data_IF_098402734689
#
_entry.id   IF_098402734689
#
_cell.length_a   1.000
_cell.length_b   1.000
_cell.length_c   1.000
_cell.angle_alpha   90.00
_cell.angle_beta   90.00
_cell.angle_gamma   90.00
#
_symmetry.space_group_name_H-M   'P 1'
#
loop_
_entity.id
_entity.type
_entity.pdbx_description
1 polymer ?
#
# COMPACT_ATOMS: atom_id res chain seq x y z
N UNK A 1 15.64 -9.42 9.40
CA UNK A 1 14.02 -10.47 9.08
C UNK A 1 14.28 -11.36 9.78
N UNK A 2 13.20 -12.10 10.74
CA UNK A 2 13.26 -13.09 11.83
C UNK A 2 13.96 -14.76 10.45
N UNK A 3 14.47 -15.20 11.03
CA UNK A 3 14.56 -16.03 10.92
C UNK A 3 14.12 -17.39 10.34
N UNK A 4 12.99 -17.80 11.47
CA UNK A 4 11.92 -18.20 11.24
C UNK A 4 11.34 -18.38 10.01
N UNK A 5 10.99 -17.29 9.78
CA UNK A 5 10.20 -16.27 8.05
C UNK A 5 11.15 -16.90 6.78
N UNK A 6 12.62 -16.40 7.31
CA UNK A 6 13.65 -16.45 6.12
C UNK A 6 13.54 -17.78 5.93
N UNK A 7 13.41 -19.02 6.63
CA UNK A 7 13.61 -20.53 6.33
C UNK A 7 12.30 -20.84 5.73
N UNK A 8 10.86 -20.24 6.14
CA UNK A 8 9.48 -20.40 5.30
C UNK A 8 9.95 -19.89 3.98
N UNK A 9 10.28 -18.76 3.48
CA UNK A 9 9.93 -17.86 2.53
C UNK A 9 11.14 -19.03 1.36
N UNK A 10 11.90 -19.33 1.83
CA UNK A 10 13.01 -20.20 0.87
C UNK A 10 12.58 -21.10 0.25
N UNK A 11 11.67 -21.94 1.40
CA UNK A 11 11.55 -23.27 1.33
C UNK A 11 10.03 -22.94 0.56
N UNK A 12 9.46 -22.16 0.29
CA UNK A 12 8.12 -21.44 -0.49
C UNK A 12 8.06 -21.67 -1.78
N UNK A 13 7.26 -22.40 -2.54
CA UNK A 13 6.76 -21.74 -3.78
C UNK A 13 5.01 -21.38 -4.25
N UNK A 14 5.06 -20.71 -3.41
CA UNK A 14 4.01 -19.47 -3.58
C UNK A 14 4.66 -18.09 -3.74
N UNK A 15 3.90 -17.70 -4.89
CA UNK A 15 4.81 -16.47 -5.78
C UNK A 15 5.13 -15.47 -4.86
N UNK A 16 3.81 -14.98 -4.15
CA UNK A 16 5.06 -13.65 -2.89
C UNK A 16 5.85 -14.21 -2.19
N UNK A 17 5.80 -15.13 -1.97
CA UNK A 17 7.18 -15.52 -0.75
C UNK A 17 8.16 -15.74 -1.85
N UNK A 18 8.13 -16.28 -3.16
CA UNK A 18 9.31 -16.18 -4.31
C UNK A 18 9.54 -14.60 -4.65
N UNK A 19 8.48 -13.57 -4.32
CA UNK A 19 9.01 -12.31 -4.99
C UNK A 19 9.50 -11.82 -3.61
N UNK A 20 9.03 -11.96 -3.01
CA UNK A 20 9.62 -11.56 -1.34
C UNK A 20 11.23 -11.93 -1.19
N UNK A 21 11.52 -13.09 -1.40
CA UNK A 21 12.93 -13.64 -1.15
C UNK A 21 13.69 -13.06 -2.41
N UNK A 22 13.23 -12.86 -3.45
CA UNK A 22 14.05 -12.56 -4.78
C UNK A 22 14.53 -10.92 -5.08
N UNK A 23 13.43 -10.19 -4.05
CA UNK A 23 13.80 -8.76 -3.94
C UNK A 23 14.54 -8.25 -2.63
N UNK A 24 14.42 -9.05 -1.74
CA UNK A 24 14.90 -8.60 -0.34
C UNK A 24 16.80 -8.71 -0.46
N UNK A 25 16.98 -9.68 -1.75
CA UNK A 25 18.43 -10.46 -2.05
C UNK A 25 18.97 -9.25 -2.75
N UNK A 26 17.80 -8.21 -3.66
CA UNK A 26 18.45 -7.18 -4.23
C UNK A 26 19.51 -6.07 -3.73
N UNK A 27 20.69 -5.65 -4.35
CA UNK A 27 22.19 -4.91 -3.66
C UNK A 27 21.96 -3.93 -3.43
N UNK A 28 20.55 -3.38 -3.66
CA UNK A 28 19.43 -1.87 -3.26
C UNK A 28 19.30 -2.13 -1.14
N UNK A 29 19.27 -3.20 -1.04
CA UNK A 29 18.33 -3.50 0.20
C UNK A 29 19.92 -4.47 0.98
N UNK A 30 19.56 -3.87 2.09
CA UNK A 30 20.57 -4.36 3.35
C UNK A 30 19.58 -5.58 4.19
N UNK A 31 19.80 -6.56 3.95
CA UNK A 31 19.61 -7.50 4.91
C UNK A 31 20.12 -8.41 6.05
N UNK A 32 19.85 -8.36 7.31
CA UNK A 32 20.37 -9.00 8.83
C UNK A 32 19.07 -10.13 8.94
N UNK A 33 19.64 -11.24 9.40
CA UNK A 33 18.80 -12.49 10.19
C UNK A 33 18.71 -12.30 11.30
N UNK A 34 17.52 -12.67 12.27
CA UNK A 34 17.83 -12.29 13.79
C UNK A 34 17.25 -13.92 13.82
N UNK A 35 17.64 -14.74 14.88
CA UNK A 35 16.53 -15.62 15.08
C UNK A 35 17.02 -15.93 17.24
N UNK A 36 15.76 -15.75 17.77
CA UNK A 36 16.32 -16.44 19.26
C UNK A 36 17.26 -16.93 19.95
N UNK A 37 17.81 -18.24 19.42
CA UNK A 37 19.14 -19.02 19.82
C UNK A 37 20.05 -18.56 18.93
N UNK A 38 20.23 -17.60 17.92
CA UNK A 38 21.27 -17.10 17.13
C UNK A 38 21.10 -18.00 15.45
N UNK A 39 22.60 -18.09 15.26
CA UNK A 39 22.44 -18.35 13.91
C UNK A 39 22.70 -19.58 13.48
N UNK A 40 22.39 -20.58 12.79
CA UNK A 40 22.49 -22.24 13.25
C UNK A 40 24.10 -22.55 12.95
N UNK A 41 24.30 -23.59 13.77
CA UNK A 41 25.34 -24.12 12.68
C UNK A 41 25.69 -24.25 11.70
N UNK A 42 26.76 -24.12 11.23
CA UNK A 42 27.65 -24.28 9.57
C UNK A 42 27.01 -22.84 8.71
N UNK A 43 26.69 -21.79 9.35
CA UNK A 43 26.46 -20.40 8.52
C UNK A 43 27.96 -19.81 8.38
N UNK A 44 27.89 -19.86 6.84
CA UNK A 44 29.39 -18.84 7.31
C UNK A 44 29.91 -17.63 7.79
N UNK A 45 30.82 -18.18 8.31
CA UNK A 45 31.20 -16.97 9.55
C UNK A 45 32.60 -16.18 8.45
N UNK A 46 33.20 -14.86 8.97
CA UNK A 46 33.81 -14.41 9.11
C UNK A 46 35.46 -14.78 9.75
N UNK A 47 36.36 -14.69 8.64
CA UNK A 47 37.57 -15.50 9.20
C UNK A 47 38.20 -15.21 10.53
N UNK A 48 38.60 -15.71 11.23
CA UNK A 48 39.23 -15.57 12.75
C UNK A 48 40.28 -14.51 12.27
N UNK A 49 41.10 -14.50 11.84
CA UNK A 49 42.29 -13.74 11.23
C UNK A 49 41.81 -12.17 10.81
N UNK A 50 40.41 -11.93 10.40
CA UNK A 50 40.30 -10.60 10.44
C UNK A 50 40.61 -9.48 11.12
N UNK A 51 41.04 -8.27 10.52
CA UNK A 51 41.40 -7.24 11.41
C UNK A 51 40.51 -6.44 12.33
N UNK A 52 39.56 -6.86 12.26
CA UNK A 52 38.16 -6.01 12.96
C UNK A 52 37.19 -6.72 13.59
N UNK A 53 37.98 -7.99 13.92
CA UNK A 53 36.76 -9.55 14.59
C UNK A 53 36.83 -10.40 13.81
N UNK A 54 36.52 -11.60 13.95
CA UNK A 54 36.84 -12.73 13.49
C UNK A 54 35.71 -13.96 14.36
N UNK A 55 35.15 -14.71 13.56
CA UNK A 55 34.01 -15.65 13.72
C UNK A 55 32.52 -15.11 13.66
N UNK A 56 32.24 -13.73 13.54
CA UNK A 56 31.07 -13.50 13.35
C UNK A 56 30.22 -14.30 12.43
N UNK A 57 28.90 -14.58 12.25
CA UNK A 57 28.26 -15.03 11.36
C UNK A 57 27.54 -14.03 9.96
N UNK A 58 27.92 -13.79 9.37
CA UNK A 58 27.64 -13.23 7.65
C UNK A 58 26.16 -13.60 7.77
N UNK A 59 25.67 -11.61 7.52
CA UNK A 59 24.07 -12.48 7.23
C UNK A 59 23.57 -12.30 8.31
N UNK A 60 24.00 -12.23 9.73
CA UNK A 60 23.33 -12.46 11.07
C UNK A 60 23.54 -11.19 11.82
N UNK A 61 22.78 -10.61 12.69
CA UNK A 61 22.32 -9.94 13.88
C UNK A 61 22.34 -10.91 14.70
N UNK A 62 23.43 -11.05 15.65
CA UNK A 62 23.75 -11.75 16.72
C UNK A 62 23.47 -10.93 18.28
N UNK A 63 22.85 -11.36 18.74
CA UNK A 63 22.66 -11.11 20.37
C UNK A 63 23.27 -11.58 21.52
N UNK A 64 24.12 -11.34 22.29
CA UNK A 64 24.88 -12.37 23.31
C UNK A 64 24.51 -11.76 24.68
N UNK A 65 24.26 -12.39 25.66
CA UNK A 65 23.84 -11.72 26.93
C UNK A 65 25.62 -12.09 27.65
N UNK A 66 25.78 -10.93 28.36
CA UNK A 66 26.52 -10.65 29.09
C UNK A 66 26.21 -10.27 30.37
N UNK A 67 27.40 -10.28 31.54
CA UNK A 67 27.41 -10.39 32.78
C UNK A 67 27.21 -8.98 33.45
N UNK A 68 27.12 -7.86 32.27
CA UNK A 68 27.61 -6.87 32.83
C UNK A 68 25.69 -6.42 32.93
N UNK A 69 25.08 -5.90 34.00
CA UNK A 69 23.91 -5.49 34.46
C UNK A 69 23.77 -4.48 33.74
N UNK A 70 24.44 -3.30 33.25
CA UNK A 70 24.40 -2.22 32.93
C UNK A 70 23.99 -2.37 31.52
N UNK A 71 24.37 -3.08 30.72
CA UNK A 71 24.38 -3.93 29.22
C UNK A 71 24.79 -5.23 29.31
N UNK A 72 23.65 -5.82 29.35
CA UNK A 72 22.78 -6.60 29.64
C UNK A 72 22.78 -7.88 28.43
N UNK A 73 23.35 -6.90 26.71
CA UNK A 73 22.81 -7.41 26.03
C UNK A 73 24.05 -6.94 24.82
N UNK A 74 24.96 -7.22 24.17
CA UNK A 74 25.97 -6.85 23.34
C UNK A 74 25.06 -7.57 21.71
N UNK A 75 24.73 -6.45 20.66
CA UNK A 75 24.68 -6.91 19.62
C UNK A 75 26.16 -6.89 18.35
N UNK A 76 25.92 -7.81 17.29
CA UNK A 76 26.80 -7.92 16.31
C UNK A 76 26.03 -8.29 15.09
N UNK A 77 26.31 -7.03 14.22
CA UNK A 77 25.80 -7.48 12.98
C UNK A 77 26.68 -7.31 11.75
N UNK A 78 27.43 -8.55 10.77
CA UNK A 78 28.13 -8.69 10.18
C UNK A 78 27.90 -9.34 8.99
N UNK A 79 28.95 -8.39 8.05
CA UNK A 79 28.62 -8.69 6.32
C UNK A 79 30.11 -9.36 5.95
N UNK A 80 30.34 -9.34 4.69
CA UNK A 80 31.63 -9.96 3.86
C UNK A 80 32.65 -8.95 4.19
N UNK A 81 31.34 -7.66 4.51
CA UNK A 81 32.55 -6.29 4.55
C UNK A 81 33.13 -5.14 5.23
N UNK A 82 31.71 -5.68 6.44
CA UNK A 82 31.97 -4.84 7.65
C UNK A 82 31.19 -5.75 8.96
N UNK A 83 31.77 -5.56 10.15
CA UNK A 83 30.79 -5.78 11.60
C UNK A 83 30.49 -4.27 12.05
N UNK A 84 29.40 -4.29 12.72
CA UNK A 84 28.85 -2.97 13.52
C UNK A 84 28.79 -3.81 14.74
N UNK A 85 29.15 -3.38 16.02
CA UNK A 85 28.42 -3.59 17.37
C UNK A 85 27.79 -2.52 17.56
N UNK A 86 26.74 -3.12 18.66
CA UNK A 86 26.09 -2.54 19.56
C UNK A 86 25.70 -2.81 20.82
N UNK A 87 25.34 -2.11 21.33
CA UNK A 87 24.73 -2.39 22.86
C UNK A 87 22.99 -2.20 23.67
N UNK A 88 22.65 -3.43 23.98
CA UNK A 88 21.02 -3.09 24.42
C UNK A 88 21.15 -2.53 25.80
N UNK A 89 21.08 -1.55 26.73
CA UNK A 89 20.54 -1.52 28.00
C UNK A 89 19.15 -2.52 28.54
N UNK A 90 19.45 -2.50 29.45
CA UNK A 90 17.90 -3.44 30.29
C UNK A 90 16.89 -3.00 30.39
N UNK A 91 16.92 -1.74 30.92
CA UNK A 91 15.60 -0.48 30.46
C UNK A 91 15.18 -0.48 28.74
N UNK A 92 15.48 -0.95 28.13
CA UNK A 92 15.41 -0.55 26.56
C UNK A 92 14.36 -1.64 26.44
N UNK A 93 14.72 -2.78 26.85
CA UNK A 93 14.03 -4.39 26.72
C UNK A 93 13.12 -4.23 27.43
N UNK A 94 13.40 -4.12 28.70
CA UNK A 94 12.32 -3.85 29.53
C UNK A 94 11.16 -3.23 29.32
N UNK A 95 11.22 -1.84 28.85
CA UNK A 95 10.06 -0.90 28.34
C UNK A 95 9.48 -1.37 26.95
N UNK A 96 10.15 -1.78 26.52
CA UNK A 96 9.26 -2.69 24.82
C UNK A 96 8.78 -4.05 25.33
N UNK A 97 9.18 -4.67 26.35
CA UNK A 97 8.41 -5.71 27.22
C UNK A 97 6.88 -5.41 27.43
N UNK A 98 7.38 -3.98 28.80
CA UNK A 98 6.26 -3.49 29.52
C UNK A 98 4.95 -3.04 28.35
N UNK A 99 5.17 -2.62 26.98
CA UNK A 99 4.13 -1.72 25.82
C UNK A 99 3.71 -2.81 25.29
N UNK A 100 4.55 -3.97 25.19
CA UNK A 100 3.74 -4.76 24.55
C UNK A 100 3.13 -5.96 25.52
N UNK A 101 3.22 -6.24 26.84
CA UNK A 101 2.31 -6.59 27.72
C UNK A 101 1.19 -5.65 27.54
N UNK A 102 1.10 -4.55 27.38
CA UNK A 102 0.01 -3.26 27.88
C UNK A 102 -1.17 -3.83 26.49
N UNK A 103 -0.27 -3.77 25.10
CA UNK A 103 -1.01 -3.88 24.29
C UNK A 103 -1.84 -4.80 23.80
N UNK A 104 -0.87 -6.57 23.96
CA UNK A 104 -1.40 -7.66 23.35
C UNK A 104 -1.98 -8.29 24.55
N UNK A 105 -1.44 -8.06 25.97
CA UNK A 105 -1.87 -9.11 27.03
C UNK A 105 -0.80 -9.89 27.21
N UNK A 106 0.16 -10.34 26.36
CA UNK A 106 1.17 -10.82 25.85
C UNK A 106 2.63 -10.45 26.34
N UNK A 107 3.31 -10.62 27.42
CA UNK A 107 4.62 -10.10 27.36
C UNK A 107 5.68 -11.33 27.25
N UNK A 108 6.06 -11.62 25.94
CA UNK A 108 7.51 -11.98 25.89
C UNK A 108 8.78 -11.42 25.66
N UNK A 109 9.76 -11.70 26.28
CA UNK A 109 10.76 -11.42 26.54
C UNK A 109 11.65 -11.37 25.11
N UNK A 110 11.38 -12.24 24.18
CA UNK A 110 12.28 -12.43 23.18
C UNK A 110 11.42 -11.73 21.93
N UNK A 111 10.06 -10.99 22.62
CA UNK A 111 9.91 -10.42 21.10
C UNK A 111 10.18 -9.01 21.85
N UNK A 112 10.09 -8.81 22.61
CA UNK A 112 10.54 -7.25 23.26
C UNK A 112 11.80 -7.26 22.52
N UNK A 113 12.96 -8.12 22.91
CA UNK A 113 14.23 -8.25 22.70
C UNK A 113 14.26 -7.99 20.94
N UNK A 114 13.48 -8.32 19.95
CA UNK A 114 13.40 -8.79 18.59
C UNK A 114 13.08 -7.64 18.00
N UNK A 115 12.34 -6.76 18.70
CA UNK A 115 12.32 -5.23 18.50
C UNK A 115 12.67 -4.20 18.66
N UNK A 116 13.05 -4.38 20.11
CA UNK A 116 14.97 -3.47 20.45
C UNK A 116 15.85 -3.87 19.71
N UNK A 117 16.02 -4.89 18.95
CA UNK A 117 17.30 -4.90 18.47
C UNK A 117 16.99 -4.68 16.21
N UNK A 118 16.12 -4.75 16.20
CA UNK A 118 15.73 -4.16 15.06
C UNK A 118 15.76 -2.70 14.94
N UNK A 119 15.32 -1.97 16.07
CA UNK A 119 15.47 -0.54 16.22
C UNK A 119 17.05 0.22 16.49
N UNK A 120 17.86 -0.83 17.16
CA UNK A 120 19.24 -0.26 17.65
C UNK A 120 20.38 -0.58 16.17
N UNK A 121 20.14 -1.56 15.64
CA UNK A 121 20.83 -1.76 14.17
C UNK A 121 20.08 -0.56 13.44
N UNK A 122 19.22 0.53 13.38
CA UNK A 122 18.62 1.02 12.36
C UNK A 122 17.87 -0.03 11.28
N UNK A 123 17.02 -0.67 11.21
CA UNK A 123 16.32 -1.26 10.42
C UNK A 123 15.53 -0.55 9.59
N UNK A 124 15.05 -0.53 8.85
CA UNK A 124 13.99 0.29 8.17
C UNK A 124 12.69 -0.52 7.89
N UNK A 125 12.56 -1.93 8.50
CA UNK A 125 12.10 -2.64 8.14
C UNK A 125 12.42 -4.38 9.21
N UNK A 126 10.93 -4.62 10.31
CA UNK A 126 10.86 -5.94 10.37
C UNK A 126 10.34 -6.73 10.10
N UNK A 127 10.25 -7.71 9.14
CA UNK A 127 9.85 -8.64 8.61
C UNK A 127 9.70 -10.18 9.64
N UNK A 128 8.37 -10.36 10.32
CA UNK A 128 8.11 -11.28 11.16
C UNK A 128 6.86 -11.66 10.99
N UNK A 129 6.50 -12.86 12.14
CA UNK A 129 5.36 -13.59 11.82
C UNK A 129 4.71 -13.48 13.44
N UNK A 130 5.40 -12.76 14.12
CA UNK A 130 4.90 -12.92 15.39
C UNK A 130 3.97 -11.98 15.91
N UNK A 131 2.88 -12.91 16.24
CA UNK A 131 1.10 -11.93 16.12
C UNK A 131 1.49 -11.09 17.08
N UNK A 132 2.18 -10.74 18.53
CA UNK A 132 2.21 -10.18 19.30
C UNK A 132 2.93 -8.64 18.70
N UNK A 133 3.83 -8.75 17.98
CA UNK A 133 4.67 -7.63 17.65
C UNK A 133 4.00 -6.99 15.96
N UNK A 134 3.42 -7.58 15.63
CA UNK A 134 2.74 -7.42 14.22
C UNK A 134 1.13 -6.26 14.82
N UNK A 135 1.38 -5.02 13.83
CA UNK A 135 0.65 -4.01 14.57
C UNK A 135 0.93 -3.32 15.83
N UNK A 136 2.21 -3.14 16.53
CA UNK A 136 2.99 -2.81 17.84
C UNK A 136 3.04 -1.37 17.43
N UNK A 137 2.66 -0.52 18.22
CA UNK A 137 3.15 1.13 18.58
C UNK A 137 4.55 1.07 19.04
N UNK A 138 5.30 0.07 19.63
CA UNK A 138 6.78 -0.08 19.95
C UNK A 138 7.47 0.91 19.03
N UNK A 139 7.39 1.00 17.64
CA UNK A 139 8.02 1.65 16.98
C UNK A 139 7.74 2.76 16.08
N UNK A 140 6.95 3.51 16.88
CA UNK A 140 6.39 5.05 16.52
C UNK A 140 7.34 5.81 16.89
N UNK A 141 8.25 5.51 17.68
CA UNK A 141 9.74 6.46 17.89
C UNK A 141 10.86 6.13 17.26
N UNK A 142 11.00 5.17 16.25
CA UNK A 142 11.89 5.08 15.65
C UNK A 142 11.38 4.30 14.19
N UNK A 143 12.31 4.60 13.14
CA UNK A 143 12.10 4.68 11.88
C UNK A 143 11.40 2.89 11.22
N UNK A 144 12.00 2.01 12.20
CA UNK A 144 11.61 0.58 11.75
C UNK A 144 10.08 0.50 11.70
N UNK A 145 9.38 -0.06 10.37
CA UNK A 145 8.27 -0.55 10.71
C UNK A 145 8.18 -2.35 10.61
N UNK A 146 7.12 -2.73 11.37
CA UNK A 146 6.72 -4.17 11.73
C UNK A 146 5.79 -4.26 10.38
N UNK A 147 6.50 -5.81 10.02
CA UNK A 147 5.54 -6.30 9.03
C UNK A 147 5.67 -7.47 8.77
N UNK A 148 4.65 -8.22 7.99
CA UNK A 148 4.38 -9.85 7.70
C UNK A 148 4.39 -9.79 6.49
N UNK A 149 4.96 -10.99 6.05
CA UNK A 149 5.54 -11.59 4.61
C UNK A 149 5.35 -10.58 3.70
N UNK A 150 4.05 -10.74 3.20
CA UNK A 150 3.29 -10.06 2.23
C UNK A 150 3.14 -8.74 2.33
N UNK A 151 2.98 -7.97 3.87
CA UNK A 151 3.19 -6.43 4.05
C UNK A 151 4.50 -5.92 3.54
N UNK A 152 5.66 -7.06 3.95
CA UNK A 152 7.01 -6.86 3.75
C UNK A 152 7.40 -6.97 2.32
N UNK A 153 6.79 -7.58 1.17
CA UNK A 153 6.24 -7.45 -0.51
C UNK A 153 6.25 -6.03 -0.65
N UNK A 154 5.12 -5.34 -0.65
CA UNK A 154 4.83 -4.36 -1.12
C UNK A 154 5.51 -3.33 -0.64
N UNK A 155 6.02 -3.14 0.54
CA UNK A 155 7.04 -2.17 1.09
C UNK A 155 8.64 -2.64 0.78
N UNK A 156 8.84 -3.46 0.40
CA UNK A 156 10.36 -3.68 0.16
C UNK A 156 10.20 -3.29 -1.52
N UNK A 157 8.76 -3.49 -2.47
CA UNK A 157 8.79 -3.02 -3.78
C UNK A 157 8.39 -1.62 -3.81
N UNK A 158 8.15 -0.82 -2.94
CA UNK A 158 7.63 0.14 -2.66
C UNK A 158 9.46 1.07 -2.50
N UNK A 159 10.04 0.85 -1.64
CA UNK A 159 11.13 1.39 -1.67
C UNK A 159 12.33 1.13 -2.60
N UNK A 160 12.43 0.03 -3.97
CA UNK A 160 13.23 -0.27 -4.60
C UNK A 160 12.29 0.68 -5.99
N UNK A 161 11.18 1.08 -6.26
CA UNK A 161 10.13 2.04 -6.39
C UNK A 161 10.59 3.22 -6.45
N UNK A 162 10.92 3.89 -5.35
CA UNK A 162 11.35 5.08 -4.94
C UNK A 162 12.68 5.23 -5.28
N UNK A 163 13.57 3.89 -5.16
CA UNK A 163 15.30 4.17 -5.83
C UNK A 163 14.89 4.14 -7.35
N UNK A 164 13.99 3.94 -8.13
CA UNK A 164 14.19 4.01 -9.73
C UNK A 164 13.66 2.60 -10.19
N UNK A 165 13.82 1.27 -9.45
CA UNK A 165 13.50 0.03 -9.53
C UNK A 165 12.10 -0.27 -9.72
N UNK A 166 11.44 -0.54 -11.09
CA UNK A 166 9.79 -0.66 -11.29
C UNK A 166 10.21 -2.01 -11.62
N UNK A 167 10.11 -3.11 -10.74
CA UNK A 167 10.21 -4.52 -11.19
C UNK A 167 8.86 -4.52 -11.15
N UNK A 168 8.25 -5.78 -12.22
CA UNK A 168 7.01 -6.09 -12.47
C UNK A 168 7.07 -7.81 -12.03
N UNK A 169 7.81 -8.52 -11.80
CA UNK A 169 8.01 -9.85 -11.51
C UNK A 169 9.83 -10.18 -11.77
N UNK A 170 9.67 -10.68 -10.37
CA UNK A 170 11.55 -11.36 -10.54
C UNK A 170 11.60 -12.58 -9.59
N UNK A 171 12.12 -13.37 -10.49
CA UNK A 171 12.26 -14.74 -10.10
C UNK A 171 13.43 -15.48 -10.38
N UNK A 172 14.02 -15.98 -9.44
CA UNK A 172 15.31 -16.87 -9.31
C UNK A 172 16.02 -16.30 -10.54
N UNK A 173 15.93 -17.15 -11.62
CA UNK A 173 16.35 -17.07 -13.11
C UNK A 173 15.78 -15.70 -13.86
N UNK A 174 15.65 -14.84 -13.47
CA UNK A 174 14.19 -14.00 -14.66
C UNK A 174 13.83 -12.65 -13.81
N UNK A 175 14.37 -11.26 -14.26
CA UNK A 175 14.30 -10.23 -13.84
C UNK A 175 13.57 -9.43 -14.78
N UNK A 176 12.45 -8.79 -14.65
CA UNK A 176 11.65 -8.00 -15.36
C UNK A 176 11.22 -6.54 -14.91
N UNK A 177 12.15 -5.48 -15.73
CA UNK A 177 11.59 -4.47 -14.83
C UNK A 177 11.30 -3.27 -16.14
N UNK A 178 10.78 -2.33 -16.09
CA UNK A 178 9.69 -1.66 -16.54
C UNK A 178 10.28 -0.17 -16.60
N UNK A 179 9.87 0.72 -17.59
CA UNK A 179 9.82 2.28 -17.06
C UNK A 179 8.64 2.65 -15.82
N UNK A 180 8.77 3.69 -15.21
CA UNK A 180 7.68 4.03 -14.68
C UNK A 180 6.64 4.00 -15.14
N UNK A 181 6.33 4.71 -16.25
CA UNK A 181 5.14 4.62 -16.55
C UNK A 181 4.48 3.68 -17.19
N UNK A 182 5.26 2.39 -17.73
CA UNK A 182 4.90 1.04 -18.17
C UNK A 182 4.59 0.26 -17.45
N UNK A 183 5.33 0.63 -15.91
CA UNK A 183 4.32 -0.32 -14.69
C UNK A 183 3.92 0.31 -13.94
N UNK A 184 3.29 1.20 -14.01
CA UNK A 184 1.87 1.97 -13.38
C UNK A 184 0.73 1.51 -14.34
N UNK A 185 1.13 1.38 -15.85
CA UNK A 185 0.19 1.29 -16.75
C UNK A 185 -0.23 -0.26 -16.54
N UNK A 186 1.01 -1.37 -16.51
CA UNK A 186 0.65 -2.73 -16.26
C UNK A 186 -0.38 -2.77 -14.65
N UNK A 187 0.09 -1.81 -13.76
CA UNK A 187 -0.59 -1.59 -12.41
C UNK A 187 -1.69 -1.85 -12.63
N UNK A 188 -2.10 -0.57 -13.52
CA UNK A 188 -3.67 -0.58 -13.77
C UNK A 188 -4.51 -1.44 -14.57
N UNK A 189 -3.55 -1.95 -15.66
CA UNK A 189 -4.26 -3.39 -16.37
C UNK A 189 -4.50 -4.16 -15.33
N UNK A 190 -3.99 -4.70 -14.69
CA UNK A 190 -3.99 -5.75 -13.38
C UNK A 190 -4.97 -5.43 -12.55
N UNK A 191 -5.41 -4.59 -11.98
CA UNK A 191 -6.53 -4.40 -11.32
C UNK A 191 -7.24 -3.79 -11.82
N UNK A 192 -7.77 -3.84 -13.11
CA UNK A 192 -8.85 -3.44 -14.49
C UNK A 192 -9.01 -4.04 -15.38
N UNK A 193 -9.02 -5.40 -14.78
CA UNK A 193 -8.93 -6.70 -16.04
C UNK A 193 -10.07 -6.38 -17.53
N UNK A 194 -11.31 -5.69 -16.97
CA UNK A 194 -12.20 -5.57 -17.76
C UNK A 194 -11.76 -4.20 -18.58
N UNK A 195 -11.44 -3.64 -18.60
CA UNK A 195 -10.14 -2.41 -19.59
C UNK A 195 -9.82 -2.84 -20.92
N UNK A 196 -8.93 -4.35 -20.85
CA UNK A 196 -8.12 -4.55 -22.10
C UNK A 196 -9.73 -5.38 -22.76
N UNK A 197 -10.43 -6.34 -22.09
CA UNK A 197 -11.67 -6.99 -22.25
C UNK A 197 -12.86 -5.81 -23.81
N UNK A 198 -12.94 -4.70 -22.93
CA UNK A 198 -13.25 -3.59 -23.42
C UNK A 198 -12.85 -2.71 -24.67
N UNK A 199 -11.78 -2.20 -24.22
CA UNK A 199 -10.64 -2.23 -25.78
C UNK A 199 -10.98 -3.23 -26.76
N UNK A 200 -10.50 -4.55 -26.72
CA UNK A 200 -10.48 -5.21 -27.69
C UNK A 200 -11.81 -5.52 -28.26
N UNK A 201 -12.88 -5.22 -27.64
CA UNK A 201 -13.88 -5.62 -28.44
C UNK A 201 -14.97 -4.34 -28.47
N UNK A 202 -14.49 -3.03 -28.47
CA UNK A 202 -14.60 -2.09 -29.09
C UNK A 202 -15.36 -1.50 -29.97
N UNK A 203 -16.42 -1.16 -30.56
CA UNK A 203 -16.98 -1.35 -31.78
C UNK A 203 -16.51 0.28 -32.72
N UNK A 204 -15.85 1.29 -32.03
CA UNK A 204 -15.15 2.37 -32.01
C UNK A 204 -16.03 3.37 -31.66
N UNK A 205 -17.24 3.15 -30.74
CA UNK A 205 -18.12 3.94 -30.31
C UNK A 205 -17.37 4.95 -29.57
N UNK A 206 -16.07 4.45 -28.51
CA UNK A 206 -15.39 5.08 -27.25
C UNK A 206 -14.34 5.85 -28.21
N UNK A 207 -13.85 6.75 -27.93
CA UNK A 207 -12.80 7.31 -28.44
C UNK A 207 -11.78 6.93 -27.95
N UNK A 208 -10.42 6.56 -28.91
CA UNK A 208 -8.59 5.95 -28.05
C UNK A 208 -8.73 7.04 -27.28
N UNK A 209 -8.77 8.28 -27.56
CA UNK A 209 -8.33 9.35 -26.27
C UNK A 209 -9.14 9.33 -25.07
N UNK A 210 -10.67 8.91 -25.37
CA UNK A 210 -11.25 8.91 -23.67
C UNK A 210 -10.66 7.34 -23.25
N UNK A 211 -10.66 6.29 -23.72
CA UNK A 211 -9.82 4.91 -23.00
C UNK A 211 -8.46 5.14 -22.37
N UNK A 212 -7.80 5.88 -23.50
CA UNK A 212 -6.28 6.88 -22.88
C UNK A 212 -6.42 7.42 -21.44
N UNK A 213 -7.40 8.44 -21.48
CA UNK A 213 -7.59 9.11 -19.81
C UNK A 213 -8.24 8.16 -19.09
N UNK A 214 -8.47 7.19 -19.06
CA UNK A 214 -9.19 6.06 -17.90
C UNK A 214 -7.82 5.51 -17.89
N UNK A 215 -7.01 5.09 -18.37
CA UNK A 215 -5.63 4.26 -18.43
C UNK A 215 -4.61 5.44 -17.32
N UNK A 216 -4.83 6.35 -17.95
CA UNK A 216 -4.16 7.44 -17.21
C UNK A 216 -4.25 8.06 -15.93
N UNK A 217 -5.46 8.12 -15.54
CA UNK A 217 -5.97 8.02 -14.27
C UNK A 217 -5.89 7.24 -13.31
N UNK A 218 -5.87 6.00 -14.05
CA UNK A 218 -5.60 4.45 -12.95
C UNK A 218 -4.15 4.77 -12.40
N UNK A 219 -3.21 4.73 -13.74
CA UNK A 219 -1.98 5.03 -14.04
C UNK A 219 -1.76 6.05 -12.27
N UNK A 220 -2.18 7.39 -12.84
CA UNK A 220 -1.68 8.27 -11.86
C UNK A 220 -2.17 7.78 -9.99
N UNK A 221 -3.25 7.20 -10.12
CA UNK A 221 -4.05 6.93 -8.59
C UNK A 221 -2.91 5.75 -8.11
N UNK A 222 -1.89 5.07 -9.14
CA UNK A 222 -1.25 3.84 -8.62
C UNK A 222 0.10 5.00 -7.89
N UNK A 223 0.80 5.62 -8.77
CA UNK A 223 1.33 6.81 -8.71
C UNK A 223 1.68 7.70 -7.26
N UNK A 224 0.42 8.34 -6.97
CA UNK A 224 -0.21 9.01 -5.95
C UNK A 224 0.05 8.37 -4.71
N UNK A 225 -0.78 6.81 -4.76
CA UNK A 225 -0.46 6.20 -3.75
C UNK A 225 0.74 5.48 -3.24
N UNK A 226 1.75 5.30 -4.17
CA UNK A 226 3.07 5.40 -3.67
C UNK A 226 3.94 6.38 -3.26
N UNK A 227 3.55 8.00 -3.47
CA UNK A 227 4.59 9.19 -2.88
C UNK A 227 3.48 9.12 -2.27
N UNK A 228 2.10 9.27 -1.56
CA UNK A 228 1.40 9.06 -0.40
C UNK A 228 2.22 8.77 0.62
N UNK A 229 2.53 6.72 0.78
CA UNK A 229 3.19 6.05 0.89
C UNK A 229 4.80 5.88 1.64
N UNK A 230 5.29 6.64 0.84
CA UNK A 230 6.65 6.95 0.74
C UNK A 230 6.90 8.06 1.43
N UNK A 231 6.29 9.28 1.45
CA UNK A 231 5.95 10.61 2.32
C UNK A 231 5.55 10.11 3.61
N UNK A 232 4.46 9.30 4.12
CA UNK A 232 4.39 8.83 5.05
C UNK A 232 5.13 7.71 6.44
N UNK A 233 6.03 7.56 5.39
CA UNK A 233 7.36 6.67 6.08
C UNK A 233 8.38 8.02 6.48
N UNK A 234 8.51 8.81 6.10
CA UNK A 234 9.19 9.75 6.18
C UNK A 234 9.20 10.45 7.91
N UNK A 235 10.20 11.35 8.34
CA UNK A 235 9.65 12.21 9.29
C UNK A 235 8.82 13.28 9.10
N UNK A 236 7.75 13.71 9.81
CA UNK A 236 7.14 14.29 9.83
C UNK A 236 7.13 15.78 10.01
N UNK A 237 7.83 16.46 9.04
CA UNK A 237 8.50 18.12 8.75
C UNK A 237 7.10 18.65 8.27
N UNK A 238 7.09 20.09 8.60
CA UNK A 238 6.51 21.31 7.60
C UNK A 238 6.32 20.53 5.82
N UNK A 239 7.94 20.31 5.40
CA UNK A 239 8.09 20.24 3.84
C UNK A 239 7.04 19.19 3.36
N UNK A 240 7.35 17.95 4.19
CA UNK A 240 6.86 16.72 4.17
C UNK A 240 5.13 16.73 4.43
N UNK A 241 4.50 17.29 5.10
CA UNK A 241 3.30 17.50 5.64
C UNK A 241 2.40 18.29 4.39
N UNK A 242 3.56 19.39 3.73
CA UNK A 242 2.54 19.95 2.70
C UNK A 242 2.69 19.54 1.12
N UNK A 243 3.72 18.60 1.19
CA UNK A 243 4.02 17.67 -0.11
C UNK A 243 2.87 16.58 -0.30
N UNK A 244 2.60 16.24 1.35
CA UNK A 244 1.48 14.94 1.41
C UNK A 244 -0.08 15.42 1.24
N UNK A 245 0.06 16.68 1.58
CA UNK A 245 -1.87 17.18 1.01
C UNK A 245 -1.82 17.73 -0.47
N UNK A 246 -0.86 18.18 -1.07
CA UNK A 246 -0.98 18.65 -2.45
C UNK A 246 -0.88 17.68 -3.29
N UNK A 247 -0.19 16.24 -3.14
CA UNK A 247 0.01 15.08 -4.02
C UNK A 247 -1.64 14.03 -3.16
N UNK A 248 -2.49 13.88 -1.85
CA UNK A 248 -3.31 13.79 -1.99
C UNK A 248 -4.50 14.50 -2.31
N UNK A 249 -4.33 15.85 -2.45
CA UNK A 249 -5.52 16.92 -3.11
C UNK A 249 -5.29 16.44 -4.46
N UNK A 250 -4.57 16.70 -5.20
CA UNK A 250 -4.46 16.12 -6.73
C UNK A 250 -4.80 14.86 -6.68
N UNK A 251 -4.54 13.85 -6.08
CA UNK A 251 -5.59 12.68 -5.97
C UNK A 251 -6.70 12.21 -6.11
N UNK A 252 -7.40 13.26 -5.04
CA UNK A 252 -9.20 13.48 -4.71
C UNK A 252 -9.76 13.52 -5.75
N UNK A 253 -8.81 14.43 -6.35
CA UNK A 253 -9.68 15.33 -8.20
C UNK A 253 -9.41 14.08 -8.69
N UNK A 254 -8.20 13.85 -9.20
CA UNK A 254 -8.21 12.56 -9.98
C UNK A 254 -9.23 11.42 -10.14
N UNK A 255 -9.31 11.34 -8.57
CA UNK A 255 -10.47 9.80 -8.72
C UNK A 255 -11.77 10.89 -8.57
N UNK A 256 -12.24 11.97 -8.48
CA UNK A 256 -13.73 12.25 -9.28
C UNK A 256 -13.26 12.53 -10.45
N UNK A 257 -12.42 12.85 -10.87
CA UNK A 257 -12.83 12.67 -12.24
C UNK A 257 -12.62 11.25 -13.06
N UNK A 258 -12.03 10.36 -12.74
CA UNK A 258 -12.04 9.22 -12.85
C UNK A 258 -13.55 8.80 -13.07
N UNK A 259 -14.46 8.91 -12.40
CA UNK A 259 -15.76 8.38 -12.32
C UNK A 259 -16.58 9.69 -13.36
N UNK A 260 -15.96 10.51 -13.48
CA UNK A 260 -16.66 12.29 -14.64
C UNK A 260 -16.31 11.04 -16.29
N UNK A 261 -15.06 10.70 -16.55
CA UNK A 261 -14.65 10.04 -17.26
C UNK A 261 -15.27 8.98 -17.95
N UNK A 262 -15.74 7.96 -16.78
CA UNK A 262 -16.87 6.99 -16.90
C UNK A 262 -17.91 6.91 -17.53
N UNK A 263 -18.40 8.41 -17.04
CA UNK A 263 -20.16 8.67 -16.83
C UNK A 263 -19.97 8.50 -18.62
N UNK A 264 -18.90 9.52 -19.76
CA UNK A 264 -18.60 9.93 -20.53
C UNK A 264 -18.87 8.45 -21.47
N UNK A 265 -17.84 7.61 -21.46
CA UNK A 265 -17.65 6.36 -22.10
C UNK A 265 -19.44 6.07 -21.56
N UNK A 266 -19.76 5.42 -20.43
CA UNK A 266 -21.10 5.24 -20.42
C UNK A 266 -22.33 5.70 -21.26
N UNK A 267 -22.26 7.09 -21.45
CA UNK A 267 -22.89 8.01 -22.46
C UNK A 267 -22.96 7.51 -23.51
N UNK A 268 -21.65 7.29 -24.13
CA UNK A 268 -21.21 6.86 -25.52
C UNK A 268 -21.90 5.43 -26.39
N UNK A 269 -22.04 4.60 -25.20
CA UNK A 269 -22.67 3.35 -25.43
C UNK A 269 -24.11 3.48 -25.27
N UNK A 270 -24.52 4.45 -24.86
CA UNK A 270 -26.41 4.37 -25.19
C UNK A 270 -27.46 4.76 -26.01
N UNK A 271 -27.91 4.06 -26.41
CA UNK A 271 -29.23 4.08 -27.42
C UNK A 271 -29.28 5.34 -28.02
N UNK A 272 -29.40 6.39 -26.87
CA UNK A 272 -29.50 7.59 -27.04
C UNK A 272 -28.53 8.81 -26.22
N UNK A 273 -27.80 8.55 -26.58
CA UNK A 273 -26.83 9.78 -25.51
C UNK A 273 -26.81 10.84 -25.61
N UNK A 274 -26.90 11.53 -24.53
CA UNK A 274 -26.88 12.57 -24.00
C UNK A 274 -25.82 13.81 -25.17
N UNK A 275 -26.32 14.46 -25.34
CA UNK A 275 -25.51 15.85 -26.33
C UNK A 275 -25.09 16.76 -25.73
N UNK A 276 -25.73 17.24 -24.52
CA UNK A 276 -25.43 18.29 -23.83
C UNK A 276 -24.18 17.65 -22.45
N UNK A 277 -22.73 18.27 -22.74
CA UNK A 277 -21.89 17.75 -21.90
C UNK A 277 -22.08 17.60 -20.14
N UNK A 278 -22.53 18.77 -20.00
CA UNK A 278 -22.56 19.46 -19.26
C UNK A 278 -23.64 18.51 -18.11
N UNK A 279 -24.55 17.47 -18.61
CA UNK A 279 -25.34 16.95 -17.56
C UNK A 279 -25.26 15.66 -17.90
N UNK A 280 -24.16 14.87 -18.53
CA UNK A 280 -23.33 13.77 -18.38
C UNK A 280 -22.38 13.74 -17.29
N UNK A 281 -22.99 12.98 -16.21
CA UNK A 281 -22.78 13.38 -14.78
C UNK A 281 -23.18 11.96 -13.98
N UNK A 282 -22.84 11.63 -13.03
CA UNK A 282 -23.10 10.71 -12.20
C UNK A 282 -24.18 11.22 -10.95
N UNK A 283 -23.76 12.78 -10.92
CA UNK A 283 -24.66 13.42 -10.19
C UNK A 283 -26.61 13.82 -10.83
N UNK A 284 -25.81 13.93 -12.08
CA UNK A 284 -27.51 14.03 -12.68
C UNK A 284 -28.52 13.07 -12.88
N UNK A 285 -29.54 12.83 -11.78
CA UNK A 285 -30.38 11.58 -11.50
C UNK A 285 -31.60 11.37 -13.10
N UNK A 286 -31.38 12.19 -13.61
CA UNK A 286 -32.47 11.89 -15.09
C UNK A 286 -31.27 11.30 -16.19
N UNK A 287 -30.31 11.54 -16.09
CA UNK A 287 -29.09 10.84 -16.72
C UNK A 287 -28.73 9.43 -16.55
N UNK A 288 -28.55 9.43 -14.73
CA UNK A 288 -27.92 8.16 -14.74
C UNK A 288 -29.22 7.23 -14.30
N UNK A 289 -30.47 7.35 -14.19
CA UNK A 289 -31.56 6.64 -14.05
C UNK A 289 -31.61 6.19 -15.83
N UNK A 290 -31.59 6.68 -16.43
CA UNK A 290 -31.55 6.55 -17.91
C UNK A 290 -29.88 5.23 -18.15
N UNK A 291 -29.05 5.80 -17.40
CA UNK A 291 -27.98 4.78 -18.14
C UNK A 291 -28.57 3.31 -17.18
N UNK A 292 -28.89 3.45 -16.28
CA UNK A 292 -29.59 2.05 -15.34
C UNK A 292 -30.08 1.34 -16.13
N UNK A 293 -31.63 2.29 -16.86
CA UNK A 293 -32.54 1.40 -17.32
C UNK A 293 -31.61 1.03 -18.26
N UNK A 294 -30.78 1.29 -19.28
CA UNK A 294 -30.11 0.67 -20.44
C UNK A 294 -28.65 -0.67 -19.76
N UNK A 295 -28.52 -0.08 -18.73
CA UNK A 295 -27.80 -0.97 -18.24
C UNK A 295 -27.54 -1.38 -17.06
N UNK A 296 -28.96 -2.20 -16.37
CA UNK A 296 -29.36 -2.53 -15.36
C UNK A 296 -28.46 -3.16 -13.97
N UNK A 297 -27.27 -3.37 -14.65
CA UNK A 297 -26.10 -3.96 -13.86
C UNK A 297 -25.56 -2.62 -13.11
N UNK A 298 -25.59 -1.87 -13.71
CA UNK A 298 -25.10 -0.05 -12.91
C UNK A 298 -26.19 0.09 -11.58
N UNK A 299 -26.79 -0.42 -11.61
CA UNK A 299 -27.65 0.09 -10.35
C UNK A 299 -27.75 -0.17 -8.62
N UNK A 300 -26.63 -1.29 -9.11
CA UNK A 300 -26.07 -1.70 -7.73
C UNK A 300 -24.55 -0.88 -7.07
N UNK A 301 -24.39 -0.34 -8.36
CA UNK A 301 -23.08 0.95 -8.46
C UNK A 301 -23.76 2.71 -7.93
N UNK A 302 -24.97 2.62 -8.59
CA UNK A 302 -25.22 4.31 -8.35
C UNK A 302 -26.94 4.89 -8.28
N UNK A 303 -27.26 3.31 -7.86
CA UNK A 303 -28.58 3.79 -6.70
C UNK A 303 -28.50 4.29 -5.59
N UNK A 304 -29.25 4.59 -4.69
CA UNK A 304 -29.16 5.61 -3.96
C UNK A 304 -28.24 4.61 -2.40
N UNK A 305 -28.39 3.50 -2.52
CA UNK A 305 -27.94 2.76 -1.59
C UNK A 305 -26.39 2.15 -2.08
N UNK A 306 -26.24 2.43 -3.51
CA UNK A 306 -24.93 2.56 -4.20
C UNK A 306 -23.82 2.37 -3.85
N UNK A 307 -22.86 1.39 -3.87
CA UNK A 307 -21.23 1.77 -3.01
C UNK A 307 -20.61 2.55 -3.88
N UNK A 308 -20.36 2.64 -5.34
CA UNK A 308 -19.50 3.84 -5.96
C UNK A 308 -20.20 5.31 -5.78
N UNK A 309 -21.68 5.41 -5.74
CA UNK A 309 -22.28 6.47 -5.73
C UNK A 309 -21.88 7.08 -4.01
N UNK A 310 -22.02 6.15 -2.87
CA UNK A 310 -21.59 6.96 -1.68
C UNK A 310 -19.66 7.18 -1.87
N UNK A 311 -19.17 6.39 -2.68
CA UNK A 311 -18.11 6.54 -2.51
C UNK A 311 -17.15 7.99 -3.23
N UNK A 312 -18.25 8.08 -4.15
CA UNK A 312 -18.32 9.14 -5.24
C UNK A 312 -18.81 10.62 -3.93
N UNK A 313 -19.33 10.57 -3.50
CA UNK A 313 -20.03 11.30 -2.65
C UNK A 313 -18.96 11.69 -1.66
N UNK A 314 -18.62 10.73 -0.76
CA UNK A 314 -17.38 11.03 0.01
C UNK A 314 -16.49 11.75 -0.64
N UNK A 315 -15.46 11.79 -1.84
CA UNK A 315 -14.64 12.34 -2.31
C UNK A 315 -14.90 13.67 -2.50
N UNK A 316 -16.45 13.61 -3.83
CA UNK A 316 -16.84 15.63 -3.57
C UNK A 316 -16.75 15.79 -2.62
N UNK A 317 -17.46 15.88 -1.36
CA UNK A 317 -17.39 16.22 0.33
C UNK A 317 -16.04 16.65 0.24
N UNK A 318 -15.16 16.09 0.55
CA UNK A 318 -13.60 16.85 0.72
C UNK A 318 -13.07 17.60 -0.19
N UNK A 319 -12.98 17.27 -1.94
CA UNK A 319 -12.57 17.83 -2.81
C UNK A 319 -13.49 19.49 -2.93
N UNK A 320 -14.73 19.68 -2.31
CA UNK A 320 -15.24 20.57 -2.57
C UNK A 320 -14.85 21.45 -1.19
N UNK A 321 -14.50 20.34 0.19
CA UNK A 321 -13.92 21.55 0.96
C UNK A 321 -12.38 22.03 1.00
N UNK A 322 -11.49 21.37 -0.02
CA UNK A 322 -10.39 21.75 -0.35
C UNK A 322 -10.55 23.12 -1.15
N UNK A 323 -11.54 22.82 -1.72
CA UNK A 323 -12.15 24.28 -3.12
C UNK A 323 -12.52 25.38 -1.73
N UNK A 324 -12.76 25.35 -1.12
CA UNK A 324 -13.73 26.07 -0.52
C UNK A 324 -12.80 26.75 0.80
N UNK A 325 -12.26 25.88 1.49
CA UNK A 325 -11.49 26.42 2.93
C UNK A 325 -9.84 26.09 2.58
N UNK A 326 -9.44 24.75 2.09
CA UNK A 326 -8.04 24.47 1.84
C UNK A 326 -8.17 23.54 3.48
N UNK A 327 -7.64 22.62 3.72
CA UNK A 327 -7.82 21.62 4.69
C UNK A 327 -6.64 21.77 5.32
N UNK A 328 -6.69 22.38 6.63
CA UNK A 328 -4.70 22.77 7.21
C UNK A 328 -4.57 21.65 8.02
N UNK A 329 -3.02 21.50 7.01
CA UNK A 329 -2.25 20.27 7.56
C UNK A 329 -1.69 20.54 9.19
N UNK A 330 -2.09 19.55 9.70
CA UNK A 330 -1.68 19.29 11.12
C UNK A 330 -0.62 18.02 11.59
N UNK A 331 -0.08 18.68 11.34
CA UNK A 331 1.01 17.66 12.31
C UNK A 331 0.76 17.09 13.72
N UNK A 332 -0.17 15.91 13.73
CA UNK A 332 -0.65 15.86 14.90
C UNK A 332 0.26 14.66 15.54
N UNK A 333 0.15 14.69 17.39
CA UNK A 333 0.79 13.45 17.49
C UNK A 333 -0.82 12.29 17.71
N UNK A 334 -0.81 10.93 17.29
CA UNK A 334 -2.27 9.91 17.32
C UNK A 334 -1.94 9.57 18.53
N UNK A 335 -3.13 9.14 18.55
CA UNK A 335 -3.28 8.55 20.78
C UNK A 335 -2.11 7.60 20.99
N UNK A 336 -1.68 7.17 20.06
CA UNK A 336 -0.20 6.77 20.54
C UNK A 336 1.18 7.13 21.15
N UNK A 337 1.53 8.62 20.43
CA UNK A 337 2.54 9.68 20.10
C UNK A 337 3.31 9.85 18.81
N UNK A 338 3.22 8.98 18.43
CA UNK A 338 3.63 8.81 16.69
C UNK A 338 3.32 10.55 16.05
N UNK A 339 4.13 11.16 15.81
CA UNK A 339 4.32 12.39 14.58
C UNK A 339 3.43 11.79 13.13
N UNK A 340 2.12 12.16 13.27
CA UNK A 340 1.22 12.16 12.09
C UNK A 340 1.26 13.42 11.46
N UNK A 341 1.10 13.50 9.76
CA UNK A 341 0.39 14.36 9.22
C UNK A 341 -1.28 13.71 9.11
N UNK A 342 -1.86 14.85 9.38
CA UNK A 342 -3.44 14.95 9.25
C UNK A 342 -3.71 15.92 8.17
N UNK A 343 -5.02 15.96 7.50
CA UNK A 343 -5.91 16.56 6.95
C UNK A 343 -7.40 17.12 7.99
N UNK A 344 -6.86 18.63 8.49
CA UNK A 344 -7.88 19.04 9.48
C UNK A 344 -9.11 19.56 8.86
N UNK A 345 -10.39 19.01 9.00
CA UNK A 345 -11.79 19.29 8.32
C UNK A 345 -12.66 19.81 9.53
N UNK A 346 -13.43 20.45 9.30
CA UNK A 346 -14.85 21.06 10.19
C UNK A 346 -15.85 19.58 10.06
N UNK A 347 -16.63 19.37 11.09
CA UNK A 347 -16.83 18.37 12.08
C UNK A 347 -17.67 17.89 10.74
N UNK A 348 -18.81 19.17 9.92
CA UNK A 348 -19.88 18.75 9.61
C UNK A 348 -19.24 17.88 7.92
N UNK A 349 -18.29 18.27 7.95
CA UNK A 349 -17.46 17.67 6.40
C UNK A 349 -17.16 16.35 6.81
N UNK A 350 -16.35 16.13 7.92
CA UNK A 350 -15.88 14.66 8.52
C UNK A 350 -17.00 13.78 8.26
N UNK A 351 -18.14 14.10 9.25
CA UNK A 351 -19.73 13.53 9.71
C UNK A 351 -20.01 12.41 8.27
N UNK A 352 -20.20 13.66 6.86
CA UNK A 352 -20.86 13.84 5.83
C UNK A 352 -19.82 12.57 5.46
N UNK A 353 -18.20 12.25 5.32
CA UNK A 353 -17.47 11.20 4.78
C UNK A 353 -17.70 10.00 5.37
N UNK A 354 -17.62 10.16 6.85
CA UNK A 354 -18.16 9.00 7.34
C UNK A 354 -19.18 8.25 7.17
N UNK A 355 -20.41 9.14 7.36
CA UNK A 355 -21.64 8.12 7.23
C UNK A 355 -21.80 7.89 5.30
N UNK A 356 -21.20 8.49 4.61
CA UNK A 356 -21.19 8.09 3.38
C UNK A 356 -19.94 6.21 3.19
N UNK A 357 -18.98 6.42 3.61
CA UNK A 357 -18.13 5.45 4.32
C UNK A 357 -18.54 3.80 5.19
N UNK A 358 -18.90 4.60 6.28
CA UNK A 358 -19.41 3.52 7.21
C UNK A 358 -20.30 2.64 6.63
N UNK A 359 -20.86 2.43 5.14
CA UNK A 359 -21.69 1.47 4.47
C UNK A 359 -21.18 0.78 3.72
N UNK A 360 -19.84 1.05 3.19
CA UNK A 360 -19.42 0.24 2.46
C UNK A 360 -18.46 -0.81 3.04
N UNK A 361 -17.83 -0.91 4.49
CA UNK A 361 -17.30 -1.92 5.53
C UNK A 361 -17.81 -1.50 6.91
N UNK A 362 -17.77 -2.65 7.45
CA UNK A 362 -18.09 -3.33 8.93
C UNK A 362 -16.83 -2.45 9.92
N UNK A 363 -15.89 -2.07 9.05
CA UNK A 363 -14.36 -1.88 10.15
C UNK A 363 -14.27 -0.64 10.03
N UNK A 364 -14.42 0.18 10.90
CA UNK A 364 -14.07 1.61 11.09
C UNK A 364 -12.51 2.26 11.01
N UNK A 365 -11.39 1.82 10.58
CA UNK A 365 -10.33 2.65 10.03
C UNK A 365 -10.11 2.63 8.32
N UNK A 366 -10.94 3.76 8.32
CA UNK A 366 -10.71 4.11 6.96
C UNK A 366 -9.74 5.22 7.33
N UNK A 367 -9.55 5.58 8.00
CA UNK A 367 -8.30 6.92 8.71
C UNK A 367 -8.93 8.58 8.84
N UNK A 368 -10.12 8.29 8.92
CA UNK A 368 -10.84 9.74 9.18
C UNK A 368 -11.18 9.72 11.00
N UNK A 369 -10.77 10.29 11.81
CA UNK A 369 -11.12 10.38 13.06
C UNK A 369 -12.06 11.92 13.61
N UNK A 370 -12.28 11.86 14.64
CA UNK A 370 -12.86 12.75 15.23
C UNK A 370 -11.61 13.36 16.60
N UNK A 371 -10.73 14.22 15.88
CA UNK A 371 -9.10 14.70 17.02
C UNK A 371 -10.01 15.99 18.09
N UNK A 372 -11.21 16.63 17.56
CA UNK A 372 -11.05 18.14 17.74
C UNK A 372 -12.64 17.82 18.44
N UNK A 373 -13.01 19.26 19.06
CA UNK A 373 -14.30 18.67 19.20
C UNK A 373 -15.37 19.53 17.97
N UNK A 374 -14.46 20.24 17.35
CA UNK A 374 -15.49 20.77 15.90
C UNK A 374 -14.74 20.37 14.81
N UNK A 375 -13.36 19.58 14.94
CA UNK A 375 -12.78 18.88 13.59
C UNK A 375 -12.60 17.45 13.74
N UNK A 376 -12.79 17.51 12.75
CA UNK A 376 -11.96 15.86 12.26
C UNK A 376 -10.70 15.90 11.31
N UNK A 377 -9.96 14.86 11.74
CA UNK A 377 -8.52 14.44 10.95
C UNK A 377 -8.97 13.36 9.70
N UNK A 378 -8.42 13.09 8.73
CA UNK A 378 -8.24 12.45 7.74
C UNK A 378 -6.90 11.74 7.50
N UNK A 379 -6.17 11.27 7.94
CA UNK A 379 -5.10 10.21 7.87
C UNK A 379 -4.84 9.99 6.24
N UNK A 380 -4.15 10.44 5.77
CA UNK A 380 -3.94 10.47 3.98
C UNK A 380 -3.90 9.12 3.34
N UNK A 381 -3.30 8.36 4.17
CA UNK A 381 -2.26 7.18 3.58
C UNK A 381 -3.21 6.38 3.97
N UNK A 382 -4.09 5.98 5.12
CA UNK A 382 -4.67 5.21 5.45
C UNK A 382 -6.43 5.14 4.86
N UNK A 383 -6.81 6.20 4.45
CA UNK A 383 -7.77 6.93 3.92
C UNK A 383 -7.82 6.60 2.05
N UNK A 384 -6.36 6.69 1.63
CA UNK A 384 -6.04 6.55 0.28
C UNK A 384 -6.01 4.93 -0.02
N UNK A 385 -5.49 4.35 0.81
CA UNK A 385 -5.56 2.30 0.97
C UNK A 385 -6.80 2.04 1.27
N UNK A 386 -7.50 2.92 2.23
CA UNK A 386 -9.43 2.52 2.23
C UNK A 386 -9.64 2.83 0.76
N UNK A 387 -9.98 3.80 -0.01
CA UNK A 387 -10.36 4.39 -1.14
C UNK A 387 -9.96 3.77 -2.60
N UNK A 388 -8.51 3.89 -2.35
CA UNK A 388 -8.29 3.36 -3.52
C UNK A 388 -8.37 1.78 -4.40
N UNK A 389 -8.97 0.89 -3.54
CA UNK A 389 -9.67 -0.38 -3.59
C UNK A 389 -11.00 -0.36 -4.75
N UNK A 390 -11.67 0.19 -3.92
CA UNK A 390 -13.38 0.69 -4.22
C UNK A 390 -13.21 1.79 -5.52
N UNK A 391 -12.69 2.36 -5.42
CA UNK A 391 -12.42 3.25 -7.23
C UNK A 391 -11.70 2.44 -7.86
N UNK A 392 -10.77 1.60 -8.18
CA UNK A 392 -10.28 0.66 -9.12
C UNK A 392 -11.93 -0.17 -9.53
N UNK A 393 -12.63 -1.10 -8.30
CA UNK A 393 -13.35 -0.99 -8.36
C UNK A 393 -14.34 -1.01 -8.98
N UNK A 394 -15.40 -0.08 -8.67
CA UNK A 394 -16.07 0.55 -9.19
C UNK A 394 -15.46 1.08 -10.84
N UNK A 395 -14.50 1.32 -11.56
CA UNK A 395 -13.97 1.37 -12.34
C UNK A 395 -14.44 0.13 -13.39
N UNK A 396 -13.57 -0.80 -12.69
CA UNK A 396 -13.85 -2.38 -13.73
C UNK A 396 -15.45 -2.95 -13.19
N UNK A 397 -16.25 -2.18 -12.84
CA UNK A 397 -17.80 -3.15 -12.47
C UNK A 397 -18.77 -2.01 -13.81
N UNK A 398 -17.93 -0.87 -13.72
CA UNK A 398 -18.35 0.12 -14.81
C UNK A 398 -18.30 -0.58 -16.04
N UNK A 399 -17.12 -0.95 -16.86
CA UNK A 399 -16.24 -1.26 -17.91
C UNK A 399 -17.12 -3.10 -17.92
N UNK A 400 -17.09 -3.69 -17.05
CA UNK A 400 -17.71 -5.38 -17.05
C UNK A 400 -19.23 -4.80 -17.57
N UNK A 401 -19.89 -4.00 -17.06
CA UNK A 401 -21.08 -4.00 -17.24
C UNK A 401 -21.59 -3.99 -18.65
N UNK A 402 -20.38 -2.50 -19.08
CA UNK A 402 -20.50 -2.53 -20.89
C UNK A 402 -19.95 -3.40 -21.58
N UNK A 403 -18.51 -4.21 -21.01
CA UNK A 403 -18.46 -5.25 -22.32
C UNK A 403 -19.49 -6.28 -22.43
N UNK A 404 -20.41 -6.56 -21.27
CA UNK A 404 -21.69 -7.52 -21.55
C UNK A 404 -22.08 -7.22 -22.32
N UNK A 405 -22.20 -5.94 -23.04
CA UNK A 405 -23.27 -5.50 -24.24
C UNK A 405 -22.70 -5.61 -25.36
N UNK A 406 -21.08 -5.63 -25.25
CA UNK A 406 -20.28 -6.19 -26.65
C UNK A 406 -20.24 -6.67 -27.57
N UNK A 407 -20.29 -6.88 -28.99
CA UNK A 407 -20.29 -8.64 -29.91
C UNK A 407 -18.80 -9.16 -29.18
N UNK A 408 -18.93 -10.38 -28.90
CA UNK A 408 -17.56 -11.29 -28.61
C UNK A 408 -16.81 -10.91 -30.12
N UNK A 409 -15.62 -10.71 -30.08
CA UNK A 409 -14.58 -10.70 -31.56
C UNK A 409 -13.21 -12.09 -31.36
N UNK A 410 -13.55 -12.83 -31.96
CA UNK A 410 -12.32 -13.69 -32.01
C UNK A 410 -10.73 -13.30 -31.40
N UNK A 411 -10.42 -13.92 -30.30
CA UNK A 411 -9.50 -13.57 -29.77
C UNK A 411 -7.98 -13.98 -30.93
N UNK A 412 -7.29 -12.82 -30.79
CA UNK A 412 -5.84 -12.86 -31.52
C UNK A 412 -4.98 -13.54 -30.23
N UNK A 413 -4.62 -14.77 -30.84
CA UNK A 413 -3.59 -15.03 -29.96
C UNK A 413 -2.49 -14.52 -29.73
N UNK A 414 -2.07 -14.04 -28.08
CA UNK A 414 -0.65 -13.28 -28.19
C UNK A 414 -0.11 -15.02 -27.95
N UNK A 415 1.41 -14.34 -28.06
CA UNK A 415 2.77 -15.04 -27.49
C UNK A 415 3.38 -14.19 -26.49
N UNK A 416 3.31 -13.91 -25.24
CA UNK A 416 3.96 -13.85 -24.44
C UNK A 416 4.85 -14.39 -23.34
N UNK A 417 6.08 -14.14 -23.47
CA UNK A 417 6.98 -14.39 -22.41
C UNK A 417 7.13 -14.94 -20.79
N UNK A 418 6.13 -14.39 -20.41
CA UNK A 418 5.30 -15.00 -18.91
C UNK A 418 3.97 -15.38 -19.39
N UNK A 419 2.96 -15.95 -18.92
CA UNK A 419 1.63 -16.03 -19.01
C UNK A 419 1.40 -14.91 -18.18
N UNK A 420 0.13 -14.16 -18.99
CA UNK A 420 -0.41 -12.99 -18.60
C UNK A 420 -1.08 -12.70 -17.04
N UNK A 421 -1.51 -13.93 -16.42
CA UNK A 421 -1.44 -14.62 -15.06
C UNK A 421 -0.62 -14.59 -13.73
N UNK A 422 0.62 -14.92 -14.23
CA UNK A 422 1.46 -14.42 -13.91
C UNK A 422 2.18 -13.52 -13.43
N UNK A 423 2.02 -12.55 -14.35
CA UNK A 423 2.45 -11.34 -14.36
C UNK A 423 1.38 -10.10 -13.63
N UNK A 424 0.25 -10.67 -14.00
CA UNK A 424 -0.89 -9.77 -13.09
C UNK A 424 -0.61 -10.07 -11.56
N UNK A 425 -0.76 -11.45 -11.33
CA UNK A 425 -0.72 -11.82 -10.18
C UNK A 425 0.83 -11.22 -9.42
N UNK A 426 1.64 -11.27 -10.14
CA UNK A 426 2.46 -10.85 -9.13
C UNK A 426 2.52 -8.78 -8.95
N UNK A 427 2.07 -8.71 -9.97
CA UNK A 427 1.70 -6.98 -9.72
C UNK A 427 0.88 -6.42 -8.83
N UNK A 428 0.00 -7.47 -8.82
CA UNK A 428 -1.22 -7.09 -7.34
C UNK A 428 -0.41 -7.58 -5.99
N UNK A 429 0.58 -8.65 -6.09
CA UNK A 429 1.29 -8.88 -4.57
C UNK A 429 2.30 -7.82 -4.36
N UNK A 430 2.98 -6.96 -5.99
CA UNK A 430 3.55 -6.15 -5.03
C UNK A 430 3.25 -5.25 -5.00
N UNK A 431 1.95 -4.95 -4.87
CA UNK A 431 0.78 -3.41 -4.49
C UNK A 431 0.10 -3.93 -4.00
N UNK A 432 -0.08 -4.99 -3.07
CA UNK A 432 -1.05 -5.13 -2.00
C UNK A 432 -2.34 -4.62 -1.79
N UNK A 433 -2.70 -3.80 -3.05
CA UNK A 433 -4.15 -4.06 -3.18
C UNK A 433 -4.97 -4.67 -2.86
N UNK A 434 -6.23 -5.02 -1.58
CA UNK A 434 -7.02 -5.93 -1.14
C UNK A 434 -8.08 -5.87 -2.24
N UNK A 435 -7.94 -7.15 -2.52
CA UNK A 435 -8.57 -8.17 -3.07
C UNK A 435 -10.09 -8.10 -2.73
N UNK A 436 -11.19 -7.04 -2.84
CA UNK A 436 -12.55 -7.07 -2.15
C UNK A 436 -13.32 -8.56 -1.58
N UNK A 437 -13.67 -9.12 -1.05
CA UNK A 437 -14.24 -10.49 -0.61
C UNK A 437 -15.92 -10.21 -1.15
#
# INVERSE_FOLDING_TARGET
>A
MDASVWVRVQESDDLPDILLRTLVLSERITMTLYGDDGPPDGVERRPMDSLFGGGEAIGWTVVTKTDDQTVPYEITTATTKRVAGGALFEGQVFEARMILGQERDAADERDALLITVAQEVGADLLITERASLLDTRLLERGNCQVAGPADALALVALYLRASGEFITAKLDSWSFTATPTRFYQQMAEAHIPSFAGFVRRGDGRVTAARLLTVLSRARSLFAARDRIALLTSEPATEDIAEEISLTFTHALVDMVAFHDVLARVVNECLKQPETEPQRIKWQNHAWCERAIDQFPELRALWSADGYAKRLNHAMRVIRNEIHDVAPSIVPFRDEHGAAQVGLAFHFDVGSRVRASLDTLVDQRNYGVRQVFTDGHLIDPHIFYEFVLPWMLRSVDDILTALLRRLPERAQAERSVLLPEAVRDDALRSLARVPAHQ
#
